data_IF_692459490638
#
_entry.id   IF_692459490638
#
_cell.length_a   1.000
_cell.length_b   1.000
_cell.length_c   1.000
_cell.angle_alpha   90.00
_cell.angle_beta   90.00
_cell.angle_gamma   90.00
#
_symmetry.space_group_name_H-M   'P 1'
#
loop_
_entity.id
_entity.type
_entity.pdbx_description
1 polymer ?
#
# COMPACT_ATOMS: atom_id res chain seq x y z
N UNK A 1 23.37 -19.20 -15.50
CA UNK A 1 22.48 -17.90 -15.17
C UNK A 1 21.44 -19.03 -16.06
N UNK A 2 20.23 -19.33 -15.40
CA UNK A 2 19.76 -20.25 -15.86
C UNK A 2 18.19 -20.43 -16.87
N UNK A 3 18.01 -21.18 -17.52
CA UNK A 3 16.46 -20.55 -18.89
C UNK A 3 15.38 -19.89 -18.16
N UNK A 4 15.75 -20.21 -16.38
CA UNK A 4 14.30 -19.52 -15.70
C UNK A 4 14.58 -17.90 -15.44
N UNK A 5 15.68 -17.37 -15.80
CA UNK A 5 16.10 -15.82 -14.85
C UNK A 5 15.40 -15.57 -16.46
N UNK A 6 15.32 -15.76 -17.43
CA UNK A 6 14.71 -14.81 -18.82
C UNK A 6 13.19 -14.26 -19.12
N UNK A 7 12.32 -14.87 -18.21
CA UNK A 7 11.19 -14.56 -17.76
C UNK A 7 10.59 -13.34 -16.26
N UNK A 8 11.42 -13.28 -15.57
CA UNK A 8 11.44 -12.43 -14.41
C UNK A 8 11.00 -11.08 -15.07
N UNK A 9 9.57 -10.19 -15.17
CA UNK A 9 9.62 -9.26 -15.11
C UNK A 9 9.93 -8.65 -13.86
N UNK A 10 10.22 -7.46 -14.22
CA UNK A 10 11.05 -6.42 -12.70
C UNK A 10 9.31 -6.44 -12.25
N UNK A 11 9.44 -6.02 -10.80
CA UNK A 11 8.23 -5.30 -10.02
C UNK A 11 7.73 -3.91 -10.56
N UNK A 12 6.98 -3.42 -11.24
CA UNK A 12 6.13 -2.15 -11.54
C UNK A 12 5.80 -1.41 -10.17
N UNK A 13 6.07 -0.18 -10.57
CA UNK A 13 5.67 0.81 -9.37
C UNK A 13 4.91 1.68 -10.29
N UNK A 14 3.68 1.37 -10.15
CA UNK A 14 2.35 2.92 -10.71
C UNK A 14 1.88 3.75 -8.95
N UNK A 15 2.57 5.25 -9.70
CA UNK A 15 2.70 6.21 -8.85
C UNK A 15 1.85 6.93 -9.01
N UNK A 16 0.63 7.47 -8.04
CA UNK A 16 0.25 8.62 -8.37
C UNK A 16 0.64 9.65 -7.18
N UNK A 17 0.58 11.11 -8.12
CA UNK A 17 1.07 11.85 -7.12
C UNK A 17 0.20 12.86 -7.61
N UNK A 18 -0.58 13.51 -6.23
CA UNK A 18 -1.64 14.74 -6.51
C UNK A 18 -0.66 15.89 -6.46
N UNK A 19 -1.56 17.26 -7.32
CA UNK A 19 -1.21 18.16 -7.81
C UNK A 19 -1.57 18.93 -6.54
N UNK A 20 -1.31 19.84 -5.78
CA UNK A 20 -1.78 20.86 -4.41
C UNK A 20 -2.46 21.69 -5.10
N UNK A 21 -2.99 22.26 -6.38
CA UNK A 21 -3.17 23.47 -6.52
C UNK A 21 -4.57 23.33 -7.28
N UNK A 22 -4.80 21.65 -8.28
CA UNK A 22 -5.32 21.84 -8.53
C UNK A 22 -6.88 20.34 -7.66
N UNK A 23 -5.45 19.82 -6.85
CA UNK A 23 -6.10 18.23 -6.33
C UNK A 23 -6.18 17.31 -7.03
N UNK A 24 -5.90 17.52 -8.58
CA UNK A 24 -5.72 15.79 -9.36
C UNK A 24 -4.78 15.45 -9.06
N UNK A 25 -5.22 14.21 -9.70
CA UNK A 25 -3.98 13.26 -9.72
C UNK A 25 -3.43 12.43 -11.07
N UNK A 26 -2.14 12.85 -11.26
CA UNK A 26 -1.64 12.19 -11.96
C UNK A 26 -0.94 10.65 -11.84
N UNK A 27 -1.12 9.90 -12.61
CA UNK A 27 -0.14 8.73 -12.80
C UNK A 27 1.22 8.49 -13.48
N UNK A 28 2.09 7.93 -13.12
CA UNK A 28 3.20 7.53 -13.74
C UNK A 28 3.63 6.18 -12.99
N UNK A 29 4.23 5.28 -14.23
CA UNK A 29 5.02 3.84 -14.04
C UNK A 29 6.33 3.99 -14.29
N UNK A 30 7.17 3.26 -13.35
CA UNK A 30 8.67 2.97 -12.99
C UNK A 30 8.72 1.80 -12.81
N UNK A 31 10.58 1.88 -12.53
CA UNK A 31 10.40 0.50 -11.62
C UNK A 31 11.03 0.74 -10.54
N UNK A 32 10.70 0.02 -9.36
CA UNK A 32 11.69 0.25 -8.07
C UNK A 32 12.70 1.22 -7.76
N UNK A 33 13.87 0.64 -8.83
CA UNK A 33 15.15 0.98 -8.25
C UNK A 33 15.63 2.54 -8.53
N UNK A 34 14.56 3.08 -9.80
CA UNK A 34 14.73 4.35 -10.40
C UNK A 34 13.89 5.46 -9.90
N UNK A 35 12.62 4.40 -9.41
CA UNK A 35 12.11 5.60 -8.32
C UNK A 35 12.70 5.59 -6.74
N UNK A 36 13.03 4.87 -6.14
CA UNK A 36 14.28 4.87 -4.81
C UNK A 36 15.45 5.62 -5.47
N UNK A 37 15.87 5.65 -6.49
CA UNK A 37 16.87 6.46 -6.50
C UNK A 37 16.82 8.11 -6.99
N UNK A 38 15.61 8.59 -7.78
CA UNK A 38 14.98 9.46 -7.77
C UNK A 38 14.38 10.51 -6.57
N UNK A 39 13.59 9.49 -5.77
CA UNK A 39 12.96 10.16 -4.55
C UNK A 39 14.13 10.17 -3.50
N UNK A 40 15.13 9.70 -3.80
CA UNK A 40 15.98 9.74 -2.73
C UNK A 40 17.24 11.10 -3.28
N UNK A 41 17.28 11.53 -4.31
CA UNK A 41 18.32 12.60 -4.64
C UNK A 41 17.46 13.76 -4.31
N UNK A 42 15.84 13.44 -4.72
CA UNK A 42 14.99 14.82 -4.59
C UNK A 42 14.58 14.54 -3.22
N UNK A 43 15.00 14.32 -1.91
CA UNK A 43 14.45 14.15 -0.54
C UNK A 43 14.55 16.00 -0.41
N UNK A 44 14.96 16.60 -0.80
CA UNK A 44 15.15 18.11 -0.23
C UNK A 44 14.16 19.17 -1.26
N UNK A 45 13.38 18.50 -2.42
CA UNK A 45 12.37 19.28 -2.95
C UNK A 45 10.92 18.84 -1.90
N UNK A 46 9.86 20.27 -1.94
CA UNK A 46 9.17 20.36 -1.05
C UNK A 46 8.06 19.76 -1.87
N UNK A 47 6.59 19.19 -1.56
CA UNK A 47 6.42 18.16 -0.91
C UNK A 47 5.35 17.49 -2.01
N UNK A 48 5.68 15.99 -2.10
CA UNK A 48 4.85 15.28 -3.26
C UNK A 48 3.65 14.36 -2.40
N UNK A 49 2.71 14.29 -2.66
CA UNK A 49 1.58 13.30 -1.75
C UNK A 49 1.55 11.97 -2.67
N UNK A 50 2.47 11.11 -2.40
CA UNK A 50 2.14 10.14 -3.47
C UNK A 50 1.58 9.02 -3.15
N UNK A 51 0.44 8.03 -3.61
CA UNK A 51 0.18 6.51 -2.89
C UNK A 51 1.17 6.06 -4.25
N UNK A 52 1.69 4.72 -4.18
CA UNK A 52 2.32 4.12 -5.11
C UNK A 52 2.32 2.33 -4.66
N UNK A 53 1.74 2.08 -6.11
CA UNK A 53 1.57 0.14 -6.00
C UNK A 53 2.52 -0.49 -6.36
N UNK A 54 2.71 -1.17 -5.69
CA UNK A 54 3.86 -2.02 -6.08
C UNK A 54 3.52 -3.41 -6.91
N UNK A 55 3.33 -3.45 -8.39
CA UNK A 55 3.01 -5.04 -8.98
C UNK A 55 3.96 -5.50 -9.07
N UNK A 56 3.65 -6.97 -8.60
CA UNK A 56 4.58 -8.07 -9.09
C UNK A 56 4.32 -8.96 -9.98
N UNK A 57 5.02 -9.47 -10.86
CA UNK A 57 4.56 -10.75 -12.22
C UNK A 57 3.80 -11.71 -11.31
N UNK A 58 4.27 -12.21 -10.60
CA UNK A 58 3.87 -13.65 -9.97
C UNK A 58 3.26 -13.61 -8.18
N UNK A 59 2.24 -13.06 -8.28
CA UNK A 59 1.11 -12.78 -6.66
C UNK A 59 1.40 -14.10 -5.80
N UNK A 60 2.06 -14.16 -4.52
CA UNK A 60 2.28 -14.88 -3.84
C UNK A 60 1.65 -14.77 -2.35
N UNK A 61 2.05 -15.35 -1.19
CA UNK A 61 1.42 -15.40 0.08
C UNK A 61 1.68 -14.04 0.92
N UNK A 62 2.86 -13.46 0.70
CA UNK A 62 3.13 -11.61 0.83
C UNK A 62 4.36 -11.74 0.30
N UNK A 63 4.33 -9.97 0.32
CA UNK A 63 5.09 -9.28 -0.18
C UNK A 63 6.69 -9.66 0.13
N UNK A 64 7.29 -10.48 1.72
CA UNK A 64 8.29 -10.60 1.78
C UNK A 64 8.60 -12.12 0.77
N UNK A 65 7.59 -13.08 -0.12
CA UNK A 65 7.92 -14.17 -0.68
C UNK A 65 8.29 -13.78 -1.80
N UNK A 66 7.65 -12.94 -2.64
CA UNK A 66 7.55 -12.15 -3.45
C UNK A 66 8.85 -11.49 -4.26
N UNK A 67 9.27 -10.71 -3.39
CA UNK A 67 9.91 -9.30 -3.54
C UNK A 67 11.39 -10.07 -3.33
N UNK A 68 12.30 -9.57 -4.29
CA UNK A 68 13.94 -9.99 -3.71
C UNK A 68 14.21 -9.10 -2.56
N UNK A 69 15.56 -9.98 -2.03
CA UNK A 69 16.06 -9.23 -0.95
C UNK A 69 16.60 -7.54 -1.41
N UNK A 70 16.87 -7.41 -2.93
CA UNK A 70 17.15 -6.26 -3.35
C UNK A 70 16.23 -5.08 -3.34
N UNK A 71 15.45 -5.36 -3.77
CA UNK A 71 13.67 -4.98 -3.77
C UNK A 71 13.00 -4.33 -2.37
N UNK A 72 13.18 -5.29 -1.56
CA UNK A 72 12.52 -5.82 0.35
C UNK A 72 13.64 -4.50 0.72
N UNK A 73 14.75 -4.51 0.27
CA UNK A 73 16.39 -2.99 0.82
C UNK A 73 15.70 -1.87 -0.15
N UNK A 74 15.43 -1.80 -1.81
CA UNK A 74 14.91 -0.43 -2.08
C UNK A 74 13.62 0.09 -1.48
N UNK A 75 13.05 -0.84 -1.05
CA UNK A 75 11.59 -0.09 -0.47
C UNK A 75 11.81 0.28 1.23
N UNK A 76 12.48 -0.66 2.00
CA UNK A 76 13.36 -0.25 2.87
C UNK A 76 13.96 1.28 3.25
N UNK A 77 14.64 1.31 2.19
CA UNK A 77 15.22 2.74 2.03
C UNK A 77 14.35 4.00 1.32
N UNK A 78 13.82 3.58 0.56
CA UNK A 78 12.98 4.53 0.71
C UNK A 78 11.78 4.86 1.45
N UNK A 79 11.09 3.66 2.25
CA UNK A 79 10.28 4.29 3.41
C UNK A 79 11.01 4.56 4.78
N UNK A 80 11.92 3.77 5.21
CA UNK A 80 12.91 4.12 6.66
C UNK A 80 12.13 2.97 7.97
N UNK A 81 11.48 1.83 7.50
CA UNK A 81 11.26 0.73 8.14
C UNK A 81 12.09 -0.19 9.07
N UNK A 82 11.66 -0.86 9.69
CA UNK A 82 12.70 -1.79 10.34
C UNK A 82 12.88 -3.25 9.42
N UNK A 83 13.61 -4.08 9.52
CA UNK A 83 14.08 -5.04 8.68
C UNK A 83 12.67 -6.28 8.83
N UNK A 84 12.46 -6.13 10.17
CA UNK A 84 12.03 -7.07 11.18
C UNK A 84 10.43 -6.95 10.15
N UNK A 85 9.99 -5.91 9.54
CA UNK A 85 8.88 -6.00 8.58
C UNK A 85 8.72 -6.83 7.64
N UNK A 86 9.85 -7.46 6.92
CA UNK A 86 10.09 -8.80 6.11
C UNK A 86 9.95 -9.89 7.15
N UNK A 87 9.80 -9.84 8.56
CA UNK A 87 9.80 -11.24 9.55
C UNK A 87 8.18 -11.78 8.94
N UNK A 88 7.76 -13.05 8.75
CA UNK A 88 6.89 -14.17 8.74
C UNK A 88 5.92 -13.38 9.61
N UNK A 89 6.35 -13.36 10.68
CA UNK A 89 5.23 -13.19 12.32
C UNK A 89 4.57 -11.33 12.18
N UNK A 90 5.09 -10.52 11.87
CA UNK A 90 4.67 -9.09 11.01
C UNK A 90 3.51 -9.35 9.59
N UNK A 91 4.17 -10.30 8.52
CA UNK A 91 3.56 -10.68 7.60
C UNK A 91 2.59 -11.57 7.41
N UNK A 92 2.46 -12.25 8.81
CA UNK A 92 0.51 -13.10 9.01
C UNK A 92 -0.25 -12.42 9.76
N UNK A 93 0.29 -11.28 10.59
CA UNK A 93 -0.55 -10.77 11.59
C UNK A 93 -2.19 -10.21 10.97
N UNK A 94 -3.54 -11.10 11.40
CA UNK A 94 -4.42 -9.96 11.26
C UNK A 94 -5.11 -9.09 11.50
N UNK A 95 -4.68 -7.98 11.03
CA UNK A 95 -4.32 -6.30 11.07
C UNK A 95 -3.39 -6.35 11.76
N UNK A 96 -2.62 -5.08 11.31
CA UNK A 96 -0.94 -4.88 12.15
C UNK A 96 -1.11 -3.24 11.75
N UNK A 97 -0.79 -2.32 12.88
CA UNK A 97 -0.76 -0.88 13.46
C UNK A 97 0.57 -0.49 13.97
N UNK A 98 1.75 -0.21 13.32
CA UNK A 98 2.78 0.24 13.74
C UNK A 98 3.17 1.70 13.55
N UNK A 99 3.77 2.61 14.44
CA UNK A 99 4.67 3.78 14.17
C UNK A 99 5.71 3.71 14.62
N UNK A 100 6.57 4.27 13.50
CA UNK A 100 7.89 4.49 14.36
C UNK A 100 8.41 5.81 13.28
N UNK A 101 9.69 6.84 14.60
CA UNK A 101 9.75 7.65 13.97
C UNK A 101 11.26 7.73 14.02
N UNK A 102 11.29 7.15 12.57
CA UNK A 102 13.09 7.12 12.75
C UNK A 102 13.96 8.69 12.73
N UNK A 103 15.21 8.81 13.13
CA UNK A 103 16.16 9.87 13.37
C UNK A 103 15.97 10.58 12.18
N UNK A 104 15.79 11.95 12.15
CA UNK A 104 15.49 12.51 11.31
C UNK A 104 17.45 13.02 10.67
N UNK A 105 17.35 13.98 9.62
CA UNK A 105 18.59 14.07 9.14
C UNK A 105 18.66 15.38 8.93
N UNK A 106 17.91 16.16 9.94
CA UNK A 106 18.53 17.68 10.00
C UNK A 106 17.58 17.91 11.68
N UNK A 107 17.70 18.66 12.47
CA UNK A 107 17.40 18.96 13.72
C UNK A 107 15.35 19.52 13.02
N UNK A 108 15.30 20.34 12.19
CA UNK A 108 14.09 20.84 11.73
C UNK A 108 13.05 19.97 10.86
N UNK A 109 13.68 18.69 11.06
CA UNK A 109 12.85 17.65 9.93
C UNK A 109 12.39 16.65 11.10
N UNK A 110 10.90 16.56 10.59
CA UNK A 110 10.33 14.80 11.24
C UNK A 110 9.66 14.36 10.74
N UNK A 111 10.17 13.13 11.03
CA UNK A 111 9.47 11.71 9.72
C UNK A 111 9.24 10.79 11.19
N UNK A 112 7.78 10.56 10.30
CA UNK A 112 6.76 9.35 10.81
C UNK A 112 6.21 8.25 9.64
N UNK A 113 6.86 6.95 10.12
CA UNK A 113 6.48 6.35 9.38
C UNK A 113 5.71 4.72 9.85
N UNK A 114 4.58 4.40 9.05
CA UNK A 114 3.54 3.67 9.72
C UNK A 114 3.41 2.97 9.02
N UNK A 115 3.38 1.11 9.28
CA UNK A 115 2.57 -0.03 8.87
C UNK A 115 1.50 -0.18 9.10
N UNK A 116 0.65 -0.49 8.03
CA UNK A 116 -0.89 -0.76 8.49
C UNK A 116 -1.02 -1.79 7.40
N UNK A 117 -1.65 -3.31 8.22
CA UNK A 117 -2.09 -4.07 7.33
C UNK A 117 -3.86 -4.13 7.59
N UNK A 118 -4.11 -5.09 6.70
CA UNK A 118 -5.76 -5.22 6.52
C UNK A 118 -5.87 -6.61 5.99
N UNK A 119 -6.26 -7.66 6.56
CA UNK A 119 -6.79 -9.01 6.20
C UNK A 119 -8.09 -9.17 6.28
N UNK A 120 -8.37 -9.18 4.97
CA UNK A 120 -10.35 -9.57 4.78
C UNK A 120 -10.77 -10.67 4.66
N UNK A 121 -11.04 -11.42 5.03
CA UNK A 121 -11.65 -12.65 4.43
C UNK A 121 -13.06 -12.84 3.97
N UNK A 122 -13.09 -13.26 2.80
CA UNK A 122 -14.03 -13.32 1.99
C UNK A 122 -14.90 -14.36 1.26
N UNK A 123 -15.99 -14.55 1.25
CA UNK A 123 -16.61 -16.15 0.99
C UNK A 123 -17.14 -15.81 -0.43
N UNK A 124 -17.06 -17.14 -1.22
CA UNK A 124 -17.53 -17.01 -2.24
C UNK A 124 -18.28 -18.42 -2.70
N UNK A 125 -19.36 -18.57 -3.32
CA UNK A 125 -19.60 -19.36 -3.71
C UNK A 125 -18.97 -20.84 -4.23
N UNK A 126 -19.50 -21.94 -3.41
CA UNK A 126 -18.26 -23.12 -3.89
C UNK A 126 -18.90 -23.52 -5.64
N UNK A 127 -17.46 -24.26 -6.00
CA UNK A 127 -17.96 -24.68 -7.21
C UNK A 127 -18.86 -25.91 -7.31
N UNK A 128 -20.00 -25.57 -7.18
CA UNK A 128 -21.18 -26.60 -7.97
C UNK A 128 -21.00 -28.24 -8.18
N UNK A 129 -19.30 -28.15 -8.63
CA UNK A 129 -19.04 -29.53 -9.49
C UNK A 129 -18.69 -30.72 -8.11
N UNK A 130 -18.70 -30.02 -7.12
CA UNK A 130 -18.18 -31.16 -5.96
C UNK A 130 -19.06 -31.51 -4.60
N UNK A 131 -20.18 -32.44 -4.73
CA UNK A 131 -21.23 -32.58 -4.20
C UNK A 131 -20.60 -33.51 -2.42
N UNK A 132 -19.79 -32.59 -1.74
CA UNK A 132 -19.32 -33.13 -0.51
C UNK A 132 -19.50 -32.09 0.46
N UNK A 133 -20.83 -31.34 1.25
CA UNK A 133 -20.87 -30.42 2.34
C UNK A 133 -20.48 -28.79 1.50
N UNK A 134 -21.44 -28.55 1.96
CA UNK A 134 -20.91 -27.33 1.71
C UNK A 134 -19.87 -26.54 2.23
N UNK A 135 -18.95 -26.67 1.83
CA UNK A 135 -17.57 -25.66 2.32
C UNK A 135 -17.70 -25.11 1.63
N UNK A 136 -18.33 -23.68 2.49
CA UNK A 136 -18.11 -22.02 1.73
C UNK A 136 -16.24 -21.62 1.78
N UNK A 137 -16.41 -21.88 0.49
CA UNK A 137 -15.03 -21.48 -0.03
C UNK A 137 -14.68 -20.11 0.03
N UNK A 138 -13.67 -19.80 0.44
CA UNK A 138 -13.08 -18.24 0.64
C UNK A 138 -11.74 -17.84 0.49
N UNK A 139 -11.64 -16.52 0.32
CA UNK A 139 -10.42 -15.99 -0.01
C UNK A 139 -9.42 -15.07 1.07
N UNK A 140 -8.60 -15.04 0.93
CA UNK A 140 -8.27 -13.56 1.81
C UNK A 140 -7.84 -12.72 0.78
N UNK A 141 -8.27 -11.22 1.08
CA UNK A 141 -7.10 -10.12 0.68
C UNK A 141 -6.33 -9.41 1.59
N UNK A 142 -5.34 -8.95 0.97
CA UNK A 142 -4.15 -8.56 2.11
C UNK A 142 -3.81 -6.79 1.13
N UNK A 143 -4.00 -5.94 2.15
CA UNK A 143 -3.59 -4.65 2.59
C UNK A 143 -2.56 -4.26 2.89
N UNK A 144 -1.27 -4.46 2.60
CA UNK A 144 -0.16 -3.47 2.94
C UNK A 144 0.20 -2.31 2.81
N UNK A 145 -0.03 -1.07 3.58
CA UNK A 145 0.14 0.00 3.60
C UNK A 145 1.48 0.62 4.15
N UNK A 146 2.27 0.76 3.52
CA UNK A 146 3.16 1.60 4.32
C UNK A 146 4.03 3.17 3.82
N UNK A 147 3.42 3.69 4.83
CA UNK A 147 3.52 5.22 4.67
C UNK A 147 5.05 5.71 5.56
N UNK A 148 5.48 6.90 4.70
CA UNK A 148 6.51 7.57 5.04
C UNK A 148 6.03 9.39 5.00
N UNK A 149 5.38 9.82 6.22
CA UNK A 149 4.91 11.24 6.41
C UNK A 149 6.68 11.75 6.79
N UNK A 150 6.97 13.27 6.14
CA UNK A 150 8.00 13.69 6.17
C UNK A 150 7.33 15.34 6.69
N UNK A 151 7.90 16.29 7.41
CA UNK A 151 7.60 17.50 7.90
C UNK A 151 9.40 17.97 7.89
N UNK A 152 9.43 19.22 6.99
CA UNK A 152 10.22 20.22 7.27
C UNK A 152 9.89 21.96 7.80
N UNK A 153 10.69 21.64 9.10
CA UNK A 153 10.55 23.26 9.18
C UNK A 153 9.22 23.14 10.39
N UNK A 154 8.82 24.03 11.39
CA UNK A 154 7.69 24.16 12.17
C UNK A 154 6.62 25.77 11.92
N UNK A 155 5.60 25.41 12.41
CA UNK A 155 4.56 26.20 12.73
C UNK A 155 3.72 25.94 11.21
N UNK A 156 3.22 26.88 10.44
CA UNK A 156 2.24 26.86 9.53
C UNK A 156 2.96 26.89 8.51
N UNK A 157 4.00 27.08 8.13
CA UNK A 157 5.40 26.99 7.10
C UNK A 157 5.46 26.06 6.56
N UNK A 158 5.18 24.78 7.58
CA UNK A 158 6.24 23.42 7.66
C UNK A 158 5.83 22.95 5.90
N UNK A 159 6.67 22.42 5.48
CA UNK A 159 6.44 21.70 4.49
C UNK A 159 6.01 20.06 4.89
N UNK A 160 5.19 19.47 4.48
CA UNK A 160 4.51 18.33 4.82
C UNK A 160 4.98 17.50 3.28
N UNK A 161 5.15 16.51 3.50
CA UNK A 161 5.18 15.32 2.54
C UNK A 161 4.98 13.98 2.21
N UNK A 162 4.22 13.20 1.73
CA UNK A 162 3.75 11.78 2.60
C UNK A 162 3.98 10.77 1.38
N UNK A 163 4.24 9.81 1.22
CA UNK A 163 4.67 8.53 -0.16
C UNK A 163 4.11 7.20 1.10
N UNK A 164 2.93 6.82 0.24
CA UNK A 164 2.43 5.48 1.11
C UNK A 164 2.51 4.62 -0.67
N UNK A 165 3.24 3.65 -0.03
CA UNK A 165 3.36 1.91 -0.45
C UNK A 165 2.25 0.96 -0.47
N UNK A 166 1.96 0.61 -1.03
CA UNK A 166 0.81 -0.62 -1.44
C UNK A 166 1.79 -1.59 -1.89
N UNK A 167 2.25 -2.43 -1.36
CA UNK A 167 3.10 -3.75 -2.02
C UNK A 167 2.36 -4.71 -2.01
N UNK A 168 2.22 -5.12 -3.01
CA UNK A 168 1.62 -6.70 -3.94
C UNK A 168 0.46 -6.94 -3.56
N UNK A 169 -0.48 -5.68 -3.18
CA UNK A 169 -1.91 -5.78 -3.16
C UNK A 169 -2.58 -6.74 -4.66
N UNK A 170 -3.79 -7.14 -4.49
CA UNK A 170 -4.33 -7.98 -5.85
C UNK A 170 -5.26 -6.42 -7.19
N UNK A 171 -4.64 -6.83 -7.72
CA UNK A 171 -5.15 -5.88 -9.09
C UNK A 171 -6.65 -5.17 -8.62
N UNK A 172 -7.34 -5.68 -7.97
CA UNK A 172 -8.73 -4.94 -7.52
C UNK A 172 -8.77 -3.77 -6.63
N UNK A 173 -7.60 -4.03 -5.45
CA UNK A 173 -7.21 -2.97 -4.08
C UNK A 173 -6.92 -1.60 -5.42
N UNK A 174 -6.09 -2.05 -6.38
CA UNK A 174 -5.30 -1.10 -6.92
C UNK A 174 -6.32 -0.33 -7.02
N UNK A 175 -7.11 -1.11 -8.00
CA UNK A 175 -8.34 -0.18 -9.38
C UNK A 175 -9.34 0.58 -8.10
N UNK A 176 -9.62 -0.16 -7.14
CA UNK A 176 -10.33 0.35 -6.43
C UNK A 176 -9.82 1.92 -5.51
N UNK A 177 -8.48 1.59 -5.16
CA UNK A 177 -8.30 3.00 -4.40
C UNK A 177 -7.97 4.30 -5.64
N UNK A 178 -6.96 3.86 -6.98
CA UNK A 178 -7.51 4.44 -8.13
C UNK A 178 -8.42 5.45 -8.64
N UNK A 179 -9.87 4.32 -8.22
CA UNK A 179 -11.15 4.87 -8.51
C UNK A 179 -11.32 5.79 -7.77
N UNK A 180 -11.24 5.61 -6.29
CA UNK A 180 -11.63 7.03 -4.91
C UNK A 180 -11.02 7.80 -5.23
N UNK A 181 -9.43 7.58 -5.85
CA UNK A 181 -8.62 9.10 -6.14
C UNK A 181 -8.93 10.21 -6.78
N UNK A 182 -9.68 9.32 -7.83
CA UNK A 182 -9.91 9.80 -9.39
C UNK A 182 -11.46 10.46 -9.24
N UNK A 183 -12.20 10.23 -7.99
CA UNK A 183 -13.65 10.39 -7.60
C UNK A 183 -13.87 11.70 -6.86
N UNK A 184 -13.43 10.58 -5.50
CA UNK A 184 -13.78 11.39 -4.26
C UNK A 184 -13.03 12.34 -3.48
N UNK A 185 -11.58 11.84 -3.99
CA UNK A 185 -10.33 12.44 -3.45
C UNK A 185 -10.32 13.70 -5.32
N UNK A 186 -11.03 13.65 -5.59
CA UNK A 186 -10.01 14.65 -6.94
C UNK A 186 -10.54 16.02 -6.34
N UNK A 187 -11.33 16.36 -5.95
CA UNK A 187 -11.98 17.94 -5.59
C UNK A 187 -10.73 18.69 -4.61
N UNK A 188 -9.94 17.91 -4.28
CA UNK A 188 -9.31 18.92 -2.89
C UNK A 188 -8.54 17.65 -2.38
N UNK A 189 -6.64 18.73 -1.99
CA UNK A 189 -6.26 17.93 -1.46
C UNK A 189 -5.80 17.12 -0.18
N UNK A 190 -5.71 16.01 -0.25
CA UNK A 190 -5.55 15.09 1.19
C UNK A 190 -4.89 16.07 2.26
N UNK A 191 -5.24 15.56 3.51
CA UNK A 191 -4.53 16.32 4.69
C UNK A 191 -3.40 15.68 4.55
N UNK A 192 -2.08 16.86 4.87
CA UNK A 192 -0.31 16.51 5.17
C UNK A 192 -0.32 16.69 6.79
N UNK A 193 -1.55 17.55 7.61
CA UNK A 193 -1.38 18.21 8.68
C UNK A 193 -0.59 17.21 9.67
N UNK A 194 -1.35 15.57 9.36
CA UNK A 194 -0.35 14.41 10.28
C UNK A 194 -0.21 13.40 9.15
N UNK A 195 0.47 12.46 10.03
CA UNK A 195 0.47 11.27 9.34
C UNK A 195 -0.20 10.30 8.44
N UNK A 196 -1.46 10.60 9.51
CA UNK A 196 -3.00 9.81 8.71
C UNK A 196 -3.61 9.42 7.59
N UNK A 197 -3.89 10.72 7.54
CA UNK A 197 -4.58 11.89 6.16
C UNK A 197 -4.87 11.14 4.90
N UNK A 198 -3.12 10.83 4.35
CA UNK A 198 -2.95 10.27 3.48
C UNK A 198 -3.91 8.73 3.40
N UNK A 199 -4.26 8.31 4.32
CA UNK A 199 -4.27 6.83 4.48
C UNK A 199 -6.12 6.48 3.88
N UNK A 200 -7.03 7.78 4.36
CA UNK A 200 -8.11 7.79 4.10
C UNK A 200 -9.12 7.19 2.53
N UNK A 201 -8.18 7.27 1.54
CA UNK A 201 -8.70 6.19 0.53
C UNK A 201 -8.40 4.77 0.67
N UNK A 202 -7.16 4.70 1.35
CA UNK A 202 -7.24 3.26 1.41
C UNK A 202 -8.43 2.36 2.37
N UNK A 203 -7.97 3.61 3.47
CA UNK A 203 -9.39 2.96 4.83
C UNK A 203 -10.78 2.92 4.44
N UNK A 204 -11.18 3.96 3.45
CA UNK A 204 -12.33 3.56 2.61
C UNK A 204 -12.36 2.95 2.05
N UNK A 205 -11.70 2.41 1.05
CA UNK A 205 -11.84 0.92 -0.24
C UNK A 205 -11.81 -0.18 1.13
N UNK A 206 -10.62 -0.38 2.09
CA UNK A 206 -10.59 -1.23 2.94
C UNK A 206 -12.11 -1.77 3.49
N UNK A 207 -12.54 -0.80 4.07
CA UNK A 207 -14.20 -0.80 4.32
C UNK A 207 -15.06 -0.95 3.25
N UNK A 208 -15.38 -0.83 2.56
CA UNK A 208 -16.01 -1.06 1.73
C UNK A 208 -16.01 -2.73 1.66
N UNK A 209 -14.77 -2.88 1.32
CA UNK A 209 -14.39 -4.65 1.03
C UNK A 209 -14.40 -5.09 2.68
N UNK A 210 -14.19 -4.76 3.37
CA UNK A 210 -15.27 -5.55 4.86
C UNK A 210 -16.45 -5.71 5.09
N UNK A 211 -17.02 -4.61 4.54
CA UNK A 211 -18.61 -4.69 4.63
C UNK A 211 -19.17 -5.94 3.48
N UNK A 212 -18.62 -6.07 2.15
CA UNK A 212 -18.57 -7.02 0.91
C UNK A 212 -18.64 -7.94 2.00
N UNK A 213 -17.19 -8.49 2.57
CA UNK A 213 -16.54 -9.53 3.04
C UNK A 213 -18.24 -10.04 3.91
N UNK A 214 -18.50 -9.20 4.83
CA UNK A 214 -19.73 -9.66 6.03
C UNK A 214 -21.09 -9.85 5.05
N UNK A 215 -21.41 -9.28 4.49
CA UNK A 215 -22.31 -9.66 3.48
C UNK A 215 -22.26 -10.66 2.65
N UNK A 216 -21.10 -11.35 2.14
CA UNK A 216 -21.06 -12.64 1.53
C UNK A 216 -20.78 -13.74 2.43
N UNK A 217 -20.48 -13.81 3.81
CA UNK A 217 -20.95 -14.24 4.77
C UNK A 217 -22.34 -14.80 5.17
N UNK A 218 -23.03 -13.83 5.54
CA UNK A 218 -24.72 -13.52 5.50
C UNK A 218 -25.03 -14.33 4.59
N UNK A 219 -24.63 -13.93 3.33
CA UNK A 219 -25.69 -14.60 2.53
C UNK A 219 -25.39 -16.46 3.01
N UNK A 220 -24.14 -17.24 3.00
CA UNK A 220 -23.93 -18.22 3.27
C UNK A 220 -24.84 -18.55 4.52
N UNK A 221 -24.91 -18.34 5.42
CA UNK A 221 -25.43 -18.17 6.65
C UNK A 221 -27.40 -18.63 6.48
N UNK A 222 -27.63 -17.73 5.27
CA UNK A 222 -29.38 -17.72 5.08
C UNK A 222 -29.45 -19.12 4.30
N UNK A 223 -28.28 -19.95 3.57
CA UNK A 223 -28.66 -21.49 3.10
C UNK A 223 -28.48 -22.18 3.89
N UNK A 224 -28.30 -21.90 5.54
CA UNK A 224 -28.48 -22.87 6.29
C UNK A 224 -29.89 -23.03 7.29
#
# INVERSE_FOLDING_TARGET
MSRLDRYHKPPVLEVFTQDRTTGSWRATTTDLASFTTEHNANRTSPPKIQIAFLTVPIPGPSPASVLTPQDQTHLQSLIGFKSSYWSPAQQQAAGYFSLHCPRPPSPGTLIAVTITKFLIKKAHASDPSRPSRPAIAHDWIGIDVLCRWTRDGSGANARTGVLALVPCSPPCVRDGIASLLHGQFAAGPLSTADPFGVLDPVLEYAGGLFEEAIWSWRDHVRWF
#
